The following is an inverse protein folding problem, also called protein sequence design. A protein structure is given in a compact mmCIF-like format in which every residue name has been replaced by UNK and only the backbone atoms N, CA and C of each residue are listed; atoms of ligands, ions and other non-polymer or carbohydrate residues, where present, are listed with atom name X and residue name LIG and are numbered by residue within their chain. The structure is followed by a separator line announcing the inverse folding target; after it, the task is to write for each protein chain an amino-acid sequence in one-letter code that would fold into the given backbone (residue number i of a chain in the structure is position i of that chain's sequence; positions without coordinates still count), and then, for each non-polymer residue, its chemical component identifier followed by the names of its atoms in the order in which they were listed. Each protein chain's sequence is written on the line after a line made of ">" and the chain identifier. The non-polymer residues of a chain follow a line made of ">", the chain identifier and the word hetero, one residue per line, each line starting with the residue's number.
data_IF_482320351606
#
_entry.id   IF_482320351606
#
_cell.length_a   1.000
_cell.length_b   1.000
_cell.length_c   1.000
_cell.angle_alpha   90.00
_cell.angle_beta   90.00
_cell.angle_gamma   90.00
#
_symmetry.space_group_name_H-M   'P 1'
#
loop_
_entity.id
_entity.type
_entity.pdbx_description
1 polymer ?
#
# COMPACT_ATOMS: atom_id res chain seq x y z
N UNK A 1 -14.35 8.67 9.52
CA UNK A 1 -14.30 7.92 9.72
C UNK A 1 -15.79 6.90 9.52
N UNK A 2 -16.04 6.33 8.47
CA UNK A 2 -17.53 4.91 9.05
C UNK A 2 -16.90 4.13 9.80
N UNK A 3 -18.22 3.43 10.07
CA UNK A 3 -17.53 2.32 11.12
C UNK A 3 -16.80 1.30 10.07
N UNK A 4 -17.56 1.04 8.87
CA UNK A 4 -17.04 0.00 8.05
C UNK A 4 -15.00 0.34 7.82
N UNK A 5 -14.80 2.06 7.41
CA UNK A 5 -13.25 2.24 7.65
C UNK A 5 -12.53 1.64 8.78
N UNK A 6 -13.01 2.10 9.94
CA UNK A 6 -12.67 1.76 10.96
C UNK A 6 -12.20 0.24 11.43
N UNK A 7 -13.14 -0.50 10.85
CA UNK A 7 -13.08 -2.16 10.86
C UNK A 7 -11.99 -2.49 9.75
N UNK A 8 -11.77 -1.49 8.73
CA UNK A 8 -11.08 -2.01 7.60
C UNK A 8 -9.25 -1.73 8.58
N UNK A 9 -9.31 -0.11 8.93
CA UNK A 9 -7.91 0.31 9.46
C UNK A 9 -7.78 -1.07 10.50
N UNK A 10 -8.21 -1.11 11.48
CA UNK A 10 -8.38 -2.69 12.22
C UNK A 10 -7.85 -3.41 11.54
N UNK A 11 -8.45 -3.93 10.90
CA UNK A 11 -7.84 -5.42 9.94
C UNK A 11 -6.19 -4.93 9.34
N UNK A 12 -6.25 -3.85 8.90
CA UNK A 12 -4.98 -3.99 8.26
C UNK A 12 -4.00 -3.52 9.41
N UNK A 13 -4.27 -2.75 10.29
CA UNK A 13 -3.49 -2.55 11.11
C UNK A 13 -2.60 -4.31 12.34
N UNK A 14 -3.38 -5.02 12.17
CA UNK A 14 -3.57 -6.46 13.03
C UNK A 14 -2.91 -6.79 12.11
N UNK A 15 -3.05 -7.20 10.54
CA UNK A 15 -2.16 -7.72 9.62
C UNK A 15 -0.77 -7.79 9.74
N UNK A 16 -0.32 -6.12 9.38
CA UNK A 16 0.74 -5.26 9.52
C UNK A 16 1.66 -5.70 10.90
N UNK A 17 1.07 -5.79 11.53
CA UNK A 17 1.46 -6.31 13.27
C UNK A 17 1.81 -7.77 13.49
N UNK A 18 0.94 -8.62 12.75
CA UNK A 18 0.72 -10.13 13.14
C UNK A 18 1.87 -10.94 12.04
N UNK A 19 1.61 -10.22 10.82
CA UNK A 19 2.12 -10.79 9.62
C UNK A 19 3.76 -10.32 9.11
N UNK A 20 3.83 -9.37 9.19
CA UNK A 20 4.86 -8.04 9.12
C UNK A 20 5.58 -7.23 10.05
N UNK A 21 5.83 -8.05 11.25
CA UNK A 21 6.16 -7.51 12.43
C UNK A 21 7.35 -6.83 12.32
N UNK A 22 8.41 -7.38 11.19
CA UNK A 22 9.61 -7.15 10.75
C UNK A 22 9.91 -5.05 10.43
N UNK A 23 8.26 -5.23 9.57
CA UNK A 23 8.30 -3.39 9.01
C UNK A 23 7.84 -2.65 9.35
N UNK A 24 7.23 -3.27 11.01
CA UNK A 24 6.82 -2.14 12.14
C UNK A 24 7.36 -2.60 13.43
N UNK A 25 8.10 -3.03 13.69
CA UNK A 25 8.84 -3.34 14.80
C UNK A 25 9.28 -1.87 15.70
N UNK A 26 9.53 -0.76 15.00
CA UNK A 26 10.63 0.43 15.42
C UNK A 26 9.31 1.79 15.25
N UNK A 27 8.12 1.26 15.16
CA UNK A 27 6.89 1.97 14.22
C UNK A 27 5.92 2.28 15.93
N UNK A 28 5.63 3.32 16.38
CA UNK A 28 4.66 3.31 17.55
C UNK A 28 3.49 2.97 16.92
N UNK A 29 2.33 1.84 17.63
CA UNK A 29 1.10 1.73 17.04
C UNK A 29 0.59 2.60 16.53
N UNK A 30 0.00 3.73 17.30
CA UNK A 30 -0.53 5.45 16.52
C UNK A 30 -0.08 6.04 15.09
N UNK A 31 1.38 5.97 15.09
CA UNK A 31 1.96 6.39 13.78
C UNK A 31 1.83 5.33 12.73
N UNK A 32 1.82 3.29 13.22
CA UNK A 32 1.35 2.92 12.36
C UNK A 32 -0.29 2.98 11.93
N UNK A 33 -1.37 2.88 12.57
CA UNK A 33 -2.42 3.24 12.08
C UNK A 33 -2.04 5.03 11.52
N UNK A 34 -1.84 5.91 11.72
CA UNK A 34 -1.73 6.66 10.75
C UNK A 34 -1.58 6.56 9.29
N UNK A 35 -0.08 6.07 9.26
CA UNK A 35 0.43 5.39 7.89
C UNK A 35 -0.81 4.25 7.25
N UNK A 36 -0.83 3.67 8.04
CA UNK A 36 -1.88 2.74 7.51
C UNK A 36 -3.75 3.68 6.60
N UNK A 37 -4.17 4.41 7.21
CA UNK A 37 -5.37 5.11 7.27
C UNK A 37 -4.59 5.69 5.92
N UNK A 38 -3.82 6.38 5.68
CA UNK A 38 -3.17 6.97 4.09
C UNK A 38 -3.10 6.15 3.48
N UNK A 39 -2.42 4.89 3.58
CA UNK A 39 -2.58 3.97 2.58
C UNK A 39 -3.92 3.44 1.97
N UNK A 40 -4.58 3.14 2.94
CA UNK A 40 -6.44 2.81 2.28
C UNK A 40 -7.02 3.75 1.85
N UNK A 41 -6.78 5.40 1.91
CA UNK A 41 -6.86 6.69 1.38
C UNK A 41 -6.41 6.43 0.09
N UNK A 42 -5.23 5.81 -0.69
CA UNK A 42 -4.52 5.97 -1.78
C UNK A 42 -4.85 4.53 -2.49
N UNK A 43 -5.10 3.42 -1.42
CA UNK A 43 -5.46 2.40 -2.46
C UNK A 43 -6.91 2.92 -3.29
N UNK A 44 -7.79 3.60 -2.28
CA UNK A 44 -9.05 3.91 -2.70
C UNK A 44 -9.00 4.68 -4.10
N UNK A 45 -8.03 5.38 -3.64
CA UNK A 45 -7.78 6.85 -4.98
C UNK A 45 -7.53 6.18 -6.48
N UNK A 46 -7.50 4.71 -6.66
CA UNK A 46 -6.57 3.92 -7.35
C UNK A 46 -7.97 3.03 -7.84
N UNK A 47 -9.11 3.15 -6.99
CA UNK A 47 -10.18 2.59 -7.37
C UNK A 47 -9.98 1.35 -6.63
N UNK A 48 -9.30 0.64 -5.73
CA UNK A 48 -9.13 -0.68 -5.28
C UNK A 48 -10.08 -0.48 -3.76
N UNK A 49 -10.64 -1.52 -3.72
CA UNK A 49 -12.28 -1.25 -2.79
C UNK A 49 -12.11 -2.41 -1.90
N UNK A 50 -11.22 -3.57 -2.24
CA UNK A 50 -11.69 -4.62 -1.74
C UNK A 50 -10.64 -4.81 -0.57
N UNK A 51 -11.29 -5.24 0.62
CA UNK A 51 -10.33 -5.58 1.84
C UNK A 51 -8.61 -6.04 1.85
N UNK A 52 -8.78 -6.90 0.89
CA UNK A 52 -7.35 -7.62 0.85
C UNK A 52 -6.53 -7.29 0.12
N UNK A 53 -7.21 -6.68 -0.99
CA UNK A 53 -6.33 -5.95 -2.04
C UNK A 53 -5.31 -4.40 -1.46
N UNK A 54 -6.30 -3.93 -0.29
CA UNK A 54 -6.14 -2.66 0.37
C UNK A 54 -5.17 -3.41 1.47
N UNK A 55 -5.30 -4.41 2.10
CA UNK A 55 -4.31 -4.91 2.59
C UNK A 55 -3.29 -5.16 2.22
N UNK A 56 -2.97 -5.48 1.12
CA UNK A 56 -1.76 -6.02 0.18
C UNK A 56 -0.97 -4.95 -0.14
N UNK A 57 -1.70 -3.52 -0.47
CA UNK A 57 -1.21 -2.31 -1.38
C UNK A 57 -0.56 -1.81 -0.06
N UNK A 58 -1.16 -1.80 1.31
CA UNK A 58 -0.63 -0.97 2.30
C UNK A 58 0.63 -2.09 2.35
N UNK A 59 0.50 -3.49 2.80
CA UNK A 59 1.97 -3.91 3.11
C UNK A 59 2.60 -3.48 1.90
N UNK A 60 2.75 -3.18 0.72
CA UNK A 60 3.89 -2.65 -0.08
C UNK A 60 4.34 -1.63 0.34
N UNK A 61 3.28 -0.61 0.79
CA UNK A 61 3.74 0.80 1.42
C UNK A 61 5.23 0.91 2.45
N UNK A 62 4.66 -0.26 3.80
CA UNK A 62 5.50 -0.67 4.62
C UNK A 62 6.65 -1.24 3.78
N UNK A 63 6.59 -2.51 3.31
CA UNK A 63 7.42 -3.09 2.81
C UNK A 63 8.95 -2.80 1.68
N UNK A 64 8.54 -2.06 0.54
CA UNK A 64 8.87 -1.09 -0.27
C UNK A 64 8.86 0.11 0.16
N UNK A 65 8.10 1.19 -0.33
CA UNK A 65 8.41 2.46 0.00
C UNK A 65 7.10 3.32 -0.13
N UNK A 66 6.49 3.69 0.62
CA UNK A 66 5.05 5.24 1.22
C UNK A 66 4.44 5.15 -0.24
N UNK A 67 5.27 5.39 -1.21
CA UNK A 67 4.78 6.23 -2.56
C UNK A 67 5.37 5.51 -3.87
N UNK A 68 5.78 3.72 -3.62
CA UNK A 68 6.06 3.08 -4.85
C UNK A 68 5.08 2.93 -5.96
N UNK A 69 3.76 3.55 -5.52
CA UNK A 69 2.80 3.35 -6.55
C UNK A 69 2.52 5.43 -7.84
N UNK A 70 3.75 5.50 -7.25
CA UNK A 70 3.91 6.84 -8.35
C UNK A 70 4.85 6.42 -9.21
N UNK A 71 5.75 5.38 -8.54
CA UNK A 71 7.09 4.78 -9.88
C UNK A 71 6.07 4.59 -11.55
N UNK A 72 6.59 5.40 -12.22
CA UNK A 72 5.58 5.16 -13.58
C UNK A 72 5.05 3.89 -14.18
N UNK A 73 6.46 2.69 -13.76
CA UNK A 73 5.71 1.38 -14.30
C UNK A 73 4.52 0.81 -13.28
N UNK A 74 4.81 0.89 -11.82
CA UNK A 74 3.77 0.58 -11.09
C UNK A 74 2.43 1.25 -11.29
N UNK A 75 2.34 2.36 -10.85
CA UNK A 75 1.67 3.54 -11.22
C UNK A 75 0.84 3.18 -12.45
N UNK A 76 1.35 2.89 -13.64
CA UNK A 76 0.78 2.38 -14.76
C UNK A 76 -0.42 0.87 -14.80
N UNK A 77 0.64 0.57 -14.20
CA UNK A 77 -0.45 -0.68 -13.86
C UNK A 77 -1.90 -0.70 -13.15
N UNK A 78 -1.55 0.33 -11.74
CA UNK A 78 -2.32 0.70 -11.18
C UNK A 78 -3.70 1.57 -11.61
N UNK A 79 -3.46 2.06 -12.78
CA UNK A 79 -4.17 3.05 -13.56
C UNK A 79 -4.54 2.32 -14.52
N UNK A 80 -4.58 0.87 -14.90
CA UNK A 80 -5.11 0.30 -16.27
C UNK A 80 -6.86 0.02 -15.80
N UNK A 81 -7.45 0.79 -15.99
CA UNK A 81 -8.83 0.61 -15.83
C UNK A 81 -9.67 -0.39 -16.52
N UNK A 82 -9.12 -1.47 -17.99
CA UNK A 82 -9.62 -2.27 -18.34
C UNK A 82 -9.27 -3.47 -17.81
N UNK A 83 -8.59 -3.43 -16.32
CA UNK A 83 -8.48 -4.82 -15.25
C UNK A 83 -9.33 -4.23 -14.09
N UNK A 84 -9.78 -5.73 -13.48
CA UNK A 84 -10.50 -5.18 -12.47
C UNK A 84 -9.66 -4.48 -11.26
N UNK A 85 -9.53 -3.54 -10.35
CA UNK A 85 -8.81 -2.93 -9.34
C UNK A 85 -8.16 -4.41 -8.58
N UNK A 86 -8.56 -5.52 -7.72
CA UNK A 86 -7.75 -6.31 -7.71
C UNK A 86 -7.17 -7.46 -8.48
N UNK A 87 -7.45 -7.54 -9.45
CA UNK A 87 -6.59 -7.89 -10.51
C UNK A 87 -5.70 -7.36 -10.67
N UNK A 88 -5.11 -5.89 -11.07
CA UNK A 88 -4.31 -5.00 -11.01
C UNK A 88 -3.51 -5.54 -9.90
N UNK A 89 -3.48 -5.36 -8.81
CA UNK A 89 -2.69 -5.98 -7.75
C UNK A 89 -2.05 -6.99 -8.00
N UNK A 90 -2.81 -7.73 -8.24
CA UNK A 90 -1.86 -8.98 -9.11
C UNK A 90 -0.84 -9.26 -10.16
N UNK A 91 -1.61 -8.63 -11.04
CA UNK A 91 -0.57 -8.12 -12.38
C UNK A 91 0.74 -6.83 -11.81
N UNK A 92 0.86 -6.05 -10.83
CA UNK A 92 1.78 -5.39 -10.75
C UNK A 92 3.03 -6.32 -10.62
N UNK A 93 2.56 -7.67 -9.74
CA UNK A 93 4.11 -8.78 -9.69
C UNK A 93 4.60 -9.13 -11.16
N UNK A 94 3.97 -8.89 -12.05
CA UNK A 94 4.06 -9.79 -13.38
C UNK A 94 4.42 -8.87 -14.46
N UNK A 95 3.53 -7.54 -14.31
CA UNK A 95 4.26 -6.55 -15.31
C UNK A 95 4.91 -5.26 -14.93
N UNK A 96 6.19 -5.50 -13.93
CA UNK A 96 6.87 -4.92 -12.86
C UNK A 96 8.45 -5.76 -12.85
N UNK A 97 9.53 -5.50 -13.33
CA UNK A 97 10.37 -6.64 -12.86
C UNK A 97 11.37 -5.85 -11.92
N UNK A 98 12.21 -6.62 -10.97
CA UNK A 98 12.66 -6.26 -9.85
C UNK A 98 13.42 -4.93 -9.68
N UNK A 99 14.27 -4.60 -10.70
CA UNK A 99 14.99 -3.33 -11.16
C UNK A 99 13.90 -1.75 -11.21
N UNK A 100 12.52 -2.00 -11.20
CA UNK A 100 11.39 -1.56 -11.51
C UNK A 100 10.91 -0.98 -9.52
N UNK A 101 11.19 -1.59 -8.61
CA UNK A 101 10.40 -2.15 -7.32
C UNK A 101 12.16 -1.21 -7.08
N UNK A 102 13.59 -1.55 -7.04
CA UNK A 102 14.51 -0.90 -6.16
C UNK A 102 14.62 0.72 -6.83
N UNK A 103 14.23 1.07 -8.02
CA UNK A 103 13.85 2.47 -8.50
C UNK A 103 13.02 3.22 -7.69
N UNK A 104 11.49 2.54 -7.29
CA UNK A 104 10.44 2.87 -6.75
C UNK A 104 11.24 3.08 -5.23
N UNK A 105 12.16 2.13 -4.28
CA UNK A 105 12.38 2.36 -3.46
C UNK A 105 13.56 3.16 -2.98
N UNK A 106 14.77 3.49 -3.88
CA UNK A 106 15.72 4.22 -3.99
C UNK A 106 15.36 5.81 -4.31
N UNK A 107 13.99 6.18 -4.82
CA UNK A 107 13.35 7.15 -5.19
C UNK A 107 12.07 7.96 -3.89
N UNK A 108 12.38 7.10 -3.29
CA UNK A 108 11.06 7.46 -2.32
C UNK A 108 11.35 9.09 -1.42
N UNK A 109 10.43 9.83 -1.09
CA UNK A 109 10.22 10.66 -0.53
C UNK A 109 10.14 10.11 1.16
N UNK A 110 9.58 8.86 1.29
CA UNK A 110 9.26 8.46 2.70
C UNK A 110 7.95 8.73 3.11
N UNK A 111 7.58 8.57 4.56
CA UNK A 111 6.33 8.78 4.92
C UNK A 111 6.04 9.96 5.50
N UNK A 112 7.17 10.46 5.88
CA UNK A 112 6.77 12.30 5.76
C UNK A 112 6.27 13.03 3.98
N UNK A 113 6.84 12.71 3.71
CA UNK A 113 6.58 13.21 2.06
C UNK A 113 5.12 12.80 2.04
N UNK A 114 4.03 12.29 2.16
CA UNK A 114 2.73 12.10 2.35
C UNK A 114 1.56 12.15 3.50
N UNK A 115 2.47 12.91 4.26
CA UNK A 115 2.26 13.29 5.48
C UNK A 115 0.90 14.65 5.11
#
# INVERSE_FOLDING_TARGET
>A
MTPDEEDLLDHVFDYLCEEQPETVAEIADEEIRRRAAVGIRRAQGHGIEQPEAITAYVSLMFLVAPDFDLHPKIGKVLADTSVPAAQRMKQIFTRTSESDWEEAAEKSGGWDALS
#
